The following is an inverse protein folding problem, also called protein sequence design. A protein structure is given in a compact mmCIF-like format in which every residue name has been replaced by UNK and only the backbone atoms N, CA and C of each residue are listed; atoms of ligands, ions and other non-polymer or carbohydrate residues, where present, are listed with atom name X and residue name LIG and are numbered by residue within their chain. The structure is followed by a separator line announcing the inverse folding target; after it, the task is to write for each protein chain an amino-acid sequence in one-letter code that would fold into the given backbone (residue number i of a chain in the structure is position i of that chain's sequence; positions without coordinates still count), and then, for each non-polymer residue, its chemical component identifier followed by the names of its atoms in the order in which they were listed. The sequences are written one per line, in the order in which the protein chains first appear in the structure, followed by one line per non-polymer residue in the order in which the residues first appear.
data_IF_230431069761
#
_entry.id   IF_230431069761
#
_cell.length_a   1.000
_cell.length_b   1.000
_cell.length_c   1.000
_cell.angle_alpha   90.00
_cell.angle_beta   90.00
_cell.angle_gamma   90.00
#
_symmetry.space_group_name_H-M   'P 1'
#
loop_
_entity.id
_entity.type
_entity.pdbx_description
1 polymer ?
#
# COMPACT_ATOMS: atom_id res chain seq x y z
N UNK A 1 -33.80 -10.62 -33.39
CA UNK A 1 -33.01 -10.99 -32.60
C UNK A 1 -31.64 -9.69 -32.58
N UNK A 2 -31.95 -8.54 -31.70
CA UNK A 2 -30.83 -7.58 -31.67
C UNK A 2 -30.20 -7.68 -30.78
N UNK A 3 -28.76 -7.90 -30.77
CA UNK A 3 -27.80 -7.80 -29.48
C UNK A 3 -28.17 -6.38 -29.36
N UNK A 4 -28.27 -6.02 -28.03
CA UNK A 4 -28.26 -4.66 -27.79
C UNK A 4 -26.11 -4.73 -27.25
N UNK A 5 -25.56 -4.03 -28.08
CA UNK A 5 -24.45 -3.85 -27.77
C UNK A 5 -24.12 -2.87 -26.14
N UNK A 6 -24.51 -3.40 -25.03
CA UNK A 6 -24.24 -2.69 -23.74
C UNK A 6 -22.70 -1.72 -24.07
N UNK A 7 -22.56 -0.38 -24.12
CA UNK A 7 -21.77 -0.12 -24.20
C UNK A 7 -21.44 1.31 -23.06
N UNK A 8 -20.77 0.27 -22.08
CA UNK A 8 -20.67 1.19 -21.04
C UNK A 8 -19.72 2.40 -20.90
N UNK A 9 -20.62 4.02 -20.97
CA UNK A 9 -19.80 4.89 -21.31
C UNK A 9 -18.09 4.95 -20.61
N UNK A 10 -17.28 5.54 -21.37
CA UNK A 10 -15.81 6.02 -20.85
C UNK A 10 -15.73 6.91 -19.94
N UNK A 11 -16.54 7.53 -19.60
CA UNK A 11 -16.81 8.33 -17.87
C UNK A 11 -17.22 7.42 -17.08
N UNK A 12 -17.77 5.94 -16.88
CA UNK A 12 -17.75 5.46 -15.54
C UNK A 12 -16.53 5.35 -15.09
N UNK A 13 -15.25 5.29 -15.29
CA UNK A 13 -14.11 4.64 -14.76
C UNK A 13 -14.06 6.14 -13.34
N UNK A 14 -14.62 6.84 -13.81
CA UNK A 14 -15.02 7.99 -12.77
C UNK A 14 -15.63 7.96 -11.39
N UNK A 15 -16.72 7.38 -11.43
CA UNK A 15 -17.97 6.60 -11.13
C UNK A 15 -17.28 5.27 -10.10
N UNK A 16 -15.83 5.23 -10.38
CA UNK A 16 -15.98 3.55 -9.77
C UNK A 16 -14.82 3.97 -8.64
N UNK A 17 -14.84 3.66 -7.40
CA UNK A 17 -14.12 4.16 -6.01
C UNK A 17 -12.46 3.98 -6.74
N UNK A 18 -11.43 4.40 -6.74
CA UNK A 18 -9.89 3.86 -7.45
C UNK A 18 -9.50 2.64 -6.21
N UNK A 19 -10.20 2.01 -5.50
CA UNK A 19 -9.58 0.82 -4.49
C UNK A 19 -10.98 0.37 -3.85
N UNK A 20 -12.32 0.14 -4.89
CA UNK A 20 -13.29 -0.41 -4.84
C UNK A 20 -12.79 -1.69 -4.75
N UNK A 21 -12.39 -2.22 -5.65
CA UNK A 21 -11.92 -3.62 -6.01
C UNK A 21 -10.53 -4.13 -4.70
N UNK A 22 -10.36 -2.92 -4.40
CA UNK A 22 -9.27 -3.82 -3.00
C UNK A 22 -10.00 -3.73 -1.87
N UNK A 23 -11.03 -3.35 -1.36
CA UNK A 23 -11.91 -3.55 -0.31
C UNK A 23 -12.00 -4.31 0.91
N UNK A 24 -12.23 -6.04 -0.02
CA UNK A 24 -11.98 -7.15 0.13
C UNK A 24 -10.39 -7.54 0.90
N UNK A 25 -9.53 -6.93 0.20
CA UNK A 25 -8.37 -7.89 0.43
C UNK A 25 -7.53 -6.65 1.82
N UNK A 26 -7.98 -5.54 1.91
CA UNK A 26 -7.79 -4.79 3.07
C UNK A 26 -8.95 -4.50 3.80
N UNK A 27 -9.71 -5.41 4.01
CA UNK A 27 -11.11 -4.94 5.43
C UNK A 27 -10.39 -5.31 6.06
N UNK A 28 -9.63 -5.73 7.06
CA UNK A 28 -9.00 -5.67 8.21
C UNK A 28 -8.74 -4.30 8.69
N UNK A 29 -7.82 -3.42 7.61
CA UNK A 29 -8.18 -2.27 7.87
C UNK A 29 -8.87 -1.02 7.76
N UNK A 30 -10.14 -1.52 7.82
CA UNK A 30 -11.73 -0.64 7.71
C UNK A 30 -12.41 -0.55 8.53
N UNK A 31 -11.07 -1.32 10.01
CA UNK A 31 -12.42 -1.27 11.50
C UNK A 31 -12.97 -0.16 11.74
N UNK A 32 -13.95 1.25 11.28
CA UNK A 32 -14.03 1.86 11.40
C UNK A 32 -13.62 3.53 10.79
N UNK A 33 -14.25 4.13 11.94
CA UNK A 33 -13.91 5.75 11.68
C UNK A 33 -12.48 6.07 12.07
N UNK A 34 -11.48 5.24 12.24
CA UNK A 34 -9.76 5.85 12.48
C UNK A 34 -9.57 5.02 11.79
N UNK A 35 -8.11 5.96 11.40
CA UNK A 35 -7.20 5.84 10.69
C UNK A 35 -6.10 3.92 11.43
N UNK A 36 -5.88 3.50 10.43
CA UNK A 36 -4.81 2.24 10.64
C UNK A 36 -3.66 2.71 11.07
N UNK A 37 -3.59 1.84 12.26
CA UNK A 37 -2.30 1.86 13.11
C UNK A 37 -0.93 1.63 12.37
N UNK A 38 0.27 1.60 12.66
CA UNK A 38 1.83 1.03 12.05
C UNK A 38 1.18 -0.48 12.59
N UNK A 39 1.09 -1.01 13.86
CA UNK A 39 0.82 -2.12 13.79
C UNK A 39 -0.10 -2.91 13.12
N UNK A 40 -1.51 -1.90 12.82
CA UNK A 40 -2.47 -2.79 11.70
C UNK A 40 -2.00 -2.93 10.42
N UNK A 41 -0.87 -1.97 9.63
CA UNK A 41 -0.35 -2.41 8.63
C UNK A 41 1.10 -3.14 8.77
N UNK A 42 1.45 -3.87 9.67
CA UNK A 42 2.67 -4.88 10.08
C UNK A 42 2.14 -6.01 10.50
N UNK A 43 0.75 -5.81 11.21
CA UNK A 43 -0.08 -7.49 11.11
C UNK A 43 -0.50 -7.79 9.85
N UNK A 44 -0.91 -6.44 8.65
CA UNK A 44 -1.07 -7.23 6.99
C UNK A 44 0.34 -8.00 6.72
N UNK A 45 1.18 -7.21 6.33
CA UNK A 45 2.71 -7.38 5.95
C UNK A 45 2.85 -8.82 6.26
N UNK A 46 2.91 -9.48 7.60
CA UNK A 46 3.11 -10.54 8.60
C UNK A 46 1.95 -11.68 7.31
N UNK A 47 0.78 -11.11 7.17
CA UNK A 47 -0.02 -12.15 6.86
C UNK A 47 -0.20 -12.16 5.65
N UNK A 48 0.22 -11.40 4.71
CA UNK A 48 0.93 -11.28 3.22
C UNK A 48 1.86 -12.04 3.09
N UNK A 49 2.63 -11.50 3.63
CA UNK A 49 3.72 -12.91 3.76
C UNK A 49 3.90 -14.09 3.87
N UNK A 50 3.09 -14.72 5.17
CA UNK A 50 2.53 -16.26 5.38
C UNK A 50 1.90 -16.53 4.15
N UNK A 51 0.82 -15.92 3.32
CA UNK A 51 0.07 -16.42 2.37
C UNK A 51 0.76 -16.61 1.09
N UNK A 52 1.98 -15.95 0.50
CA UNK A 52 2.41 -15.66 -0.92
C UNK A 52 3.84 -15.90 -0.82
N UNK A 53 4.37 -15.69 0.73
CA UNK A 53 5.77 -16.09 0.74
C UNK A 53 6.86 -14.92 0.11
N UNK A 54 6.05 -13.98 -0.49
CA UNK A 54 7.45 -12.80 -0.74
C UNK A 54 7.33 -11.83 0.35
N UNK A 55 8.79 -11.73 0.10
CA UNK A 55 9.20 -10.44 2.19
C UNK A 55 8.91 -9.29 0.74
N UNK A 56 8.24 -8.43 2.51
CA UNK A 56 8.28 -7.23 2.11
C UNK A 56 8.90 -6.21 2.94
N UNK A 57 9.35 -5.01 3.48
CA UNK A 57 9.81 -4.13 3.90
C UNK A 57 8.94 -3.89 5.31
N UNK A 58 9.18 -3.31 6.34
CA UNK A 58 8.79 -3.27 7.77
C UNK A 58 8.27 -2.02 7.47
N UNK A 59 6.88 -1.57 8.02
CA UNK A 59 5.85 -0.06 7.87
C UNK A 59 6.39 0.29 9.43
N UNK A 60 7.14 1.57 9.80
CA UNK A 60 7.54 1.92 10.67
C UNK A 60 7.48 3.70 10.60
N UNK A 61 6.67 3.82 11.90
CA UNK A 61 6.34 5.15 12.38
C UNK A 61 7.18 6.47 11.83
N UNK A 62 7.00 6.99 11.07
CA UNK A 62 8.18 8.09 10.60
C UNK A 62 8.30 9.28 12.10
N UNK A 63 9.46 9.00 12.52
CA UNK A 63 9.60 9.89 13.85
C UNK A 63 10.95 10.50 13.36
N UNK A 64 10.96 11.81 14.39
CA UNK A 64 11.97 12.34 14.48
C UNK A 64 13.50 11.75 14.15
N UNK A 65 13.33 10.55 15.20
CA UNK A 65 14.66 9.67 15.53
C UNK A 65 15.11 8.92 14.10
N UNK A 66 13.55 8.00 13.76
CA UNK A 66 13.85 7.49 11.84
C UNK A 66 14.54 8.13 11.34
N UNK A 67 14.27 9.78 11.00
CA UNK A 67 14.78 10.80 10.01
C UNK A 67 15.91 11.25 10.74
N UNK A 68 16.76 11.16 11.53
CA UNK A 68 17.89 11.55 12.18
C UNK A 68 19.05 10.64 11.51
N UNK A 69 19.45 9.65 10.99
CA UNK A 69 19.97 8.99 10.33
C UNK A 69 20.40 9.24 9.04
N UNK A 70 19.29 10.62 8.55
CA UNK A 70 20.08 10.85 7.52
C UNK A 70 19.74 10.17 6.11
N UNK A 71 19.18 8.99 5.72
CA UNK A 71 19.06 8.34 4.64
C UNK A 71 17.79 8.74 4.09
N UNK A 72 18.08 8.46 2.37
CA UNK A 72 17.52 8.78 1.26
C UNK A 72 16.19 7.71 1.83
N UNK A 73 15.05 8.21 1.73
CA UNK A 73 13.06 7.32 1.79
C UNK A 73 13.51 6.13 0.83
N UNK A 74 14.10 6.26 -0.17
CA UNK A 74 14.30 4.60 -0.99
C UNK A 74 15.42 4.12 -0.21
N UNK A 75 16.12 4.96 -0.14
CA UNK A 75 17.50 3.84 0.63
C UNK A 75 17.61 3.34 1.96
N UNK A 76 16.32 3.92 2.73
CA UNK A 76 15.63 3.34 3.91
C UNK A 76 15.08 1.93 3.89
N UNK A 77 14.12 2.07 2.55
CA UNK A 77 13.12 1.06 1.96
C UNK A 77 14.50 -0.18 1.39
N UNK A 78 15.11 0.29 1.10
CA UNK A 78 16.27 -1.05 0.18
C UNK A 78 17.27 -1.80 1.90
N UNK A 79 16.89 -0.69 2.89
CA UNK A 79 17.21 -1.25 4.07
C UNK A 79 16.25 -2.11 4.95
N UNK A 80 14.93 -2.41 4.20
CA UNK A 80 14.25 -2.62 4.77
C UNK A 80 13.14 -2.36 5.51
N UNK A 81 13.29 -1.17 5.84
CA UNK A 81 11.79 -0.21 6.30
C UNK A 81 11.13 0.97 5.55
N UNK A 82 9.95 0.94 5.15
CA UNK A 82 9.65 1.68 4.81
C UNK A 82 8.71 2.79 5.99
N UNK A 83 9.13 4.44 6.15
CA UNK A 83 8.61 5.20 6.97
C UNK A 83 7.93 5.49 6.63
N UNK A 84 6.39 5.67 6.75
CA UNK A 84 5.31 6.07 7.11
C UNK A 84 4.55 7.02 8.01
N UNK A 85 4.38 8.01 7.79
CA UNK A 85 3.70 8.73 8.57
C UNK A 85 1.78 8.28 8.53
N UNK A 86 1.82 8.52 9.64
CA UNK A 86 0.59 7.97 10.49
C UNK A 86 -0.84 9.10 10.13
N UNK A 87 -2.14 8.10 9.67
CA UNK A 87 -3.22 9.54 9.22
C UNK A 87 -2.87 10.40 8.03
N UNK A 88 -1.73 9.92 6.68
CA UNK A 88 -1.76 10.27 6.11
C UNK A 88 -2.38 8.93 4.38
N UNK A 89 -2.87 9.83 3.71
CA UNK A 89 -3.32 9.08 3.09
C UNK A 89 -2.44 8.93 1.50
N UNK A 90 -1.37 9.61 1.66
CA UNK A 90 -0.37 9.21 0.67
C UNK A 90 0.39 7.86 0.87
N UNK A 91 0.84 7.98 2.03
CA UNK A 91 1.75 7.04 3.03
C UNK A 91 1.07 5.82 2.80
N UNK A 92 -0.38 5.49 3.34
CA UNK A 92 -1.20 4.13 3.50
C UNK A 92 -1.41 4.04 2.21
N UNK A 93 -2.10 4.86 0.73
CA UNK A 93 -1.84 4.22 -0.37
C UNK A 93 -0.43 3.46 -0.97
N UNK A 94 0.89 3.74 -0.55
CA UNK A 94 2.25 3.81 -0.66
C UNK A 94 2.00 2.14 0.02
N UNK A 95 1.45 2.24 1.26
CA UNK A 95 1.29 0.55 1.74
C UNK A 95 0.66 -0.38 1.43
N UNK A 96 -0.39 0.16 0.68
CA UNK A 96 -1.57 -0.75 0.14
C UNK A 96 -0.62 -1.37 -1.21
N UNK A 97 -0.09 -0.38 -2.19
CA UNK A 97 0.46 -1.21 -3.46
C UNK A 97 1.70 -1.60 -2.40
N UNK A 98 2.64 -1.12 -1.61
CA UNK A 98 3.50 -2.49 -1.13
C UNK A 98 3.22 -4.04 -1.07
N UNK A 99 1.78 -3.87 -0.12
CA UNK A 99 1.22 -5.07 0.32
C UNK A 99 1.04 -5.97 -1.09
N UNK A 100 0.05 -5.56 -2.04
CA UNK A 100 -0.26 -5.85 -3.36
C UNK A 100 0.71 -6.13 -4.25
N UNK A 101 1.69 -5.30 -4.19
CA UNK A 101 2.56 -5.34 -5.87
C UNK A 101 3.96 -5.34 -5.00
N UNK A 102 4.56 -6.17 -4.21
CA UNK A 102 5.82 -6.40 -3.63
C UNK A 102 6.83 -6.31 -4.53
N UNK A 103 6.75 -7.46 -5.32
CA UNK A 103 7.92 -7.68 -6.61
C UNK A 103 8.04 -5.60 -7.43
N UNK A 104 7.04 -5.78 -8.19
CA UNK A 104 6.94 -4.30 -8.69
C UNK A 104 7.27 -3.42 -8.17
N UNK A 105 7.43 -2.85 -6.89
CA UNK A 105 7.48 -1.51 -5.95
C UNK A 105 9.12 -2.29 -4.77
N UNK A 106 10.08 -3.33 -5.20
CA UNK A 106 10.82 -3.44 -5.15
C UNK A 106 11.66 -2.96 -6.17
N UNK A 107 11.53 -3.44 -7.25
CA UNK A 107 12.15 -3.19 -8.54
C UNK A 107 12.18 -2.24 -8.77
N UNK A 108 11.08 -0.80 -8.78
CA UNK A 108 11.04 0.65 -8.75
C UNK A 108 11.94 1.08 -7.48
N UNK A 109 11.69 0.57 -6.52
CA UNK A 109 13.08 1.30 -5.70
C UNK A 109 14.57 0.69 -5.65
N UNK A 110 14.80 -0.16 -6.58
CA UNK A 110 16.14 -0.40 -6.62
C UNK A 110 16.49 0.30 -7.57
N UNK A 111 16.05 1.13 -9.26
CA UNK A 111 15.78 1.47 -10.20
C UNK A 111 16.18 3.01 -9.40
N UNK A 112 15.42 3.19 -8.40
CA UNK A 112 15.46 4.90 -7.94
C UNK A 112 16.64 5.66 -7.06
N UNK A 113 17.41 4.18 -7.01
CA UNK A 113 18.80 4.60 -5.81
C UNK A 113 20.27 4.82 -6.43
#
# INVERSE_FOLDING_TARGET
MTVESNTVPHSFVFERPPLADWANEFAALSAGERWPSIADLEALRRASECADGIARPHFVAQSRAVLADGLHYEQRILGGRIATRENNWHDLLNALVWLRYPRTKAALNAAQC
#
